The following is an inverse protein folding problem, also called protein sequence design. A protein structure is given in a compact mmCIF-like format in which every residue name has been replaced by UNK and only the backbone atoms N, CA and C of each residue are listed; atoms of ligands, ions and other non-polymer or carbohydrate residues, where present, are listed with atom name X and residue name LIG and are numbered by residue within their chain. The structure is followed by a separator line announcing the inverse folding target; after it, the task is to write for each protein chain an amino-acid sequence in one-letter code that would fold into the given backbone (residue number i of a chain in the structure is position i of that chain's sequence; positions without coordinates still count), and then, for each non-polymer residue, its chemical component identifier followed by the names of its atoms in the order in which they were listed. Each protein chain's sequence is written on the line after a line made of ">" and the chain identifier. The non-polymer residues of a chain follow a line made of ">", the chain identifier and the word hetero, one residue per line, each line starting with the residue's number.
data_IF_281821182469
#
_entry.id   IF_281821182469
#
_cell.length_a   1.000
_cell.length_b   1.000
_cell.length_c   1.000
_cell.angle_alpha   90.00
_cell.angle_beta   90.00
_cell.angle_gamma   90.00
#
_symmetry.space_group_name_H-M   'P 1'
#
loop_
_entity.id
_entity.type
_entity.pdbx_description
1 polymer ?
#
# COMPACT_ATOMS: atom_id res chain seq x y z
N UNK A 1 2.02 22.50 0.03
CA UNK A 1 0.72 21.96 0.97
C UNK A 1 0.76 20.25 0.54
N UNK A 2 -0.22 20.39 -0.71
CA UNK A 2 -0.03 19.08 -1.31
C UNK A 2 0.56 17.99 -1.53
N UNK A 3 1.60 18.80 -2.45
CA UNK A 3 2.63 18.15 -3.22
C UNK A 3 3.63 17.40 -2.06
N UNK A 4 3.71 18.06 -0.85
CA UNK A 4 4.25 18.17 0.13
C UNK A 4 3.73 16.47 0.83
N UNK A 5 2.62 16.55 0.77
CA UNK A 5 2.02 15.69 1.69
C UNK A 5 1.84 14.35 1.00
N UNK A 6 2.19 14.55 -0.65
CA UNK A 6 1.87 13.05 -1.33
C UNK A 6 3.46 12.95 -1.40
N UNK A 7 4.26 13.15 -0.88
CA UNK A 7 6.14 13.21 -0.89
C UNK A 7 6.10 12.35 0.68
N UNK A 8 5.69 13.48 1.64
CA UNK A 8 6.23 12.85 2.61
C UNK A 8 4.71 12.48 3.92
N UNK A 9 3.84 12.23 3.29
CA UNK A 9 2.55 11.70 4.61
C UNK A 9 2.22 13.02 5.19
N UNK A 10 1.90 12.21 5.92
CA UNK A 10 0.34 13.37 7.06
C UNK A 10 0.86 12.86 8.38
N UNK A 11 2.70 12.46 8.79
CA UNK A 11 2.37 12.58 9.91
C UNK A 11 2.93 13.91 10.94
N UNK A 12 2.46 14.19 12.08
CA UNK A 12 2.72 15.79 12.78
C UNK A 12 4.03 15.97 12.48
N UNK A 13 5.55 15.11 13.24
CA UNK A 13 6.33 15.97 13.15
C UNK A 13 7.41 15.77 12.01
N UNK A 14 6.71 14.82 10.74
CA UNK A 14 7.44 15.12 9.69
C UNK A 14 7.33 16.17 8.74
N UNK A 15 5.65 16.68 9.04
CA UNK A 15 4.82 17.87 8.70
C UNK A 15 5.86 18.86 8.87
N UNK A 16 5.81 18.88 10.60
CA UNK A 16 6.52 20.17 10.82
C UNK A 16 7.64 20.76 10.41
N UNK A 17 8.62 19.48 10.12
CA UNK A 17 10.11 19.66 10.31
C UNK A 17 9.85 20.35 8.70
N UNK A 18 10.96 21.46 8.58
CA UNK A 18 11.65 22.93 7.76
C UNK A 18 12.63 22.00 6.47
N UNK A 19 12.92 21.47 6.42
CA UNK A 19 13.76 20.35 5.08
C UNK A 19 14.10 19.23 4.63
N UNK A 20 13.36 19.08 3.61
CA UNK A 20 13.29 17.56 3.09
C UNK A 20 14.22 16.40 3.75
N UNK A 21 15.50 16.62 4.12
CA UNK A 21 16.28 15.78 4.30
C UNK A 21 15.84 15.24 5.64
N UNK A 22 15.52 16.00 6.68
CA UNK A 22 14.68 16.22 8.18
C UNK A 22 13.80 15.02 7.93
N UNK A 23 12.56 15.30 7.26
CA UNK A 23 11.56 14.75 6.90
C UNK A 23 11.78 12.99 6.48
N UNK A 24 12.95 13.21 5.62
CA UNK A 24 13.44 11.62 5.25
C UNK A 24 14.08 10.88 6.34
N UNK A 25 14.62 11.31 7.23
CA UNK A 25 15.06 11.18 8.07
C UNK A 25 14.39 10.57 9.48
N UNK A 26 12.95 11.34 9.37
CA UNK A 26 12.84 11.15 10.85
C UNK A 26 11.13 10.01 10.19
N UNK A 27 11.01 9.91 8.77
CA UNK A 27 10.64 9.11 8.00
C UNK A 27 11.01 7.17 8.31
N UNK A 28 12.37 7.31 7.99
CA UNK A 28 13.08 6.56 8.34
C UNK A 28 13.13 6.00 9.66
N UNK A 29 13.47 6.63 11.09
CA UNK A 29 13.37 6.54 12.43
C UNK A 29 12.15 5.50 12.69
N UNK A 30 10.49 6.06 11.82
CA UNK A 30 10.04 5.52 12.16
C UNK A 30 9.57 4.11 11.42
N UNK A 31 10.02 4.10 10.38
CA UNK A 31 9.97 2.50 9.29
C UNK A 31 10.75 1.90 10.48
N UNK A 32 11.99 2.24 10.81
CA UNK A 32 12.84 1.25 11.12
C UNK A 32 12.50 0.82 13.14
N UNK A 33 12.14 2.13 13.98
CA UNK A 33 11.66 1.62 15.15
C UNK A 33 10.19 0.88 15.12
N UNK A 34 9.18 1.45 14.24
CA UNK A 34 7.84 1.16 14.52
C UNK A 34 7.81 -0.30 13.35
N UNK A 35 8.26 -0.18 12.17
CA UNK A 35 7.16 -1.05 11.08
C UNK A 35 8.57 -2.13 11.14
N UNK A 36 9.97 -2.14 11.16
CA UNK A 36 10.63 -3.09 11.15
C UNK A 36 10.70 -4.09 12.26
N UNK A 37 11.06 -3.17 13.46
CA UNK A 37 10.92 -3.70 14.86
C UNK A 37 9.55 -4.72 15.29
N UNK A 38 8.30 -4.04 14.75
CA UNK A 38 7.41 -4.91 15.44
C UNK A 38 7.13 -6.04 14.03
N UNK A 39 7.68 -6.05 12.93
CA UNK A 39 7.25 -6.95 11.87
C UNK A 39 7.87 -8.53 12.06
N UNK A 40 9.25 -8.22 12.91
CA UNK A 40 10.24 -9.10 13.45
C UNK A 40 10.19 -9.83 14.28
N UNK A 41 9.03 -9.70 15.35
CA UNK A 41 7.87 -10.38 15.87
C UNK A 41 6.92 -11.37 15.70
N UNK A 42 6.44 -11.12 14.02
CA UNK A 42 5.46 -11.80 13.59
C UNK A 42 6.34 -12.68 12.34
N UNK A 43 7.37 -12.42 11.83
CA UNK A 43 7.89 -12.78 10.76
C UNK A 43 9.40 -13.77 11.58
N UNK A 44 9.33 -15.08 10.73
CA UNK A 44 10.39 -16.14 11.01
C UNK A 44 11.81 -15.27 10.65
N UNK A 45 12.87 -14.93 11.16
CA UNK A 45 13.66 -14.62 10.70
C UNK A 45 14.77 -14.99 9.18
N UNK A 46 13.85 -16.85 8.91
CA UNK A 46 14.34 -16.90 7.64
C UNK A 46 13.65 -16.32 6.81
N UNK A 47 12.48 -15.47 6.58
CA UNK A 47 11.88 -15.26 5.41
C UNK A 47 11.62 -13.48 5.92
N UNK A 48 12.63 -13.03 6.41
CA UNK A 48 13.04 -11.77 6.52
C UNK A 48 13.26 -10.50 5.16
N UNK A 49 13.85 -11.44 4.19
CA UNK A 49 14.56 -11.16 2.97
C UNK A 49 13.20 -10.65 1.54
N UNK A 50 12.86 -12.15 2.19
CA UNK A 50 11.30 -11.91 1.26
C UNK A 50 10.29 -11.85 1.60
N UNK A 51 9.76 -11.18 3.07
CA UNK A 51 9.02 -10.18 3.27
C UNK A 51 9.48 -8.88 2.81
N UNK A 52 10.25 -8.33 2.93
CA UNK A 52 11.11 -6.83 2.34
C UNK A 52 10.83 -7.03 1.18
N UNK A 53 11.03 -8.09 0.34
CA UNK A 53 10.80 -7.84 -1.22
C UNK A 53 9.41 -8.00 -1.55
N UNK A 54 8.17 -8.46 -0.94
CA UNK A 54 7.01 -8.58 -1.03
C UNK A 54 6.61 -6.84 -0.45
N UNK A 55 7.04 -6.46 0.71
CA UNK A 55 6.45 -5.56 0.88
C UNK A 55 7.00 -4.17 0.01
N UNK A 56 8.76 -4.30 -0.37
CA UNK A 56 8.88 -3.93 -1.42
C UNK A 56 8.11 -3.38 -2.93
N UNK A 57 7.55 -4.74 -4.01
CA UNK A 57 6.91 -4.83 -4.34
C UNK A 57 5.55 -4.31 -4.46
N UNK A 58 4.70 -4.57 -3.45
CA UNK A 58 3.54 -3.78 -2.95
C UNK A 58 3.73 -2.63 -2.90
N UNK A 59 4.67 -1.73 -2.64
CA UNK A 59 5.05 -0.34 -2.69
C UNK A 59 4.81 0.64 -3.90
N UNK A 60 5.43 -0.38 -5.20
CA UNK A 60 4.93 0.08 -5.99
C UNK A 60 3.85 -0.60 -6.96
N UNK A 61 2.82 -0.94 -6.56
CA UNK A 61 1.67 -1.64 -6.73
C UNK A 61 0.05 -0.50 -5.29
N UNK A 62 0.87 0.17 -5.58
CA UNK A 62 -0.52 1.26 -5.12
C UNK A 62 -1.61 1.72 -5.74
N UNK A 63 -2.91 1.33 -5.62
CA UNK A 63 -4.01 1.18 -6.56
C UNK A 63 -4.54 0.39 -7.10
N UNK A 64 -3.48 -0.81 -7.25
CA UNK A 64 -3.44 -1.93 -8.29
C UNK A 64 -4.03 -3.05 -7.43
N UNK A 65 -4.85 -3.62 -8.29
CA UNK A 65 -5.07 -5.10 -8.00
C UNK A 65 -4.15 -6.42 -7.67
N UNK A 66 -4.03 -6.79 -6.40
CA UNK A 66 -3.30 -7.69 -6.02
C UNK A 66 -3.17 -9.36 -6.34
N UNK A 67 -2.04 -10.00 -6.78
CA UNK A 67 -2.29 -11.22 -7.48
C UNK A 67 -1.52 -11.86 -6.71
N UNK A 68 -1.74 -12.64 -5.87
CA UNK A 68 -0.76 -13.78 -4.22
C UNK A 68 -0.03 -14.27 -5.19
N UNK A 69 -0.74 -15.15 -6.06
CA UNK A 69 -0.21 -15.76 -7.27
C UNK A 69 1.29 -15.40 -7.88
N UNK A 70 1.22 -14.05 -8.16
CA UNK A 70 2.12 -13.45 -9.20
C UNK A 70 3.26 -13.10 -8.05
N UNK A 71 2.62 -12.00 -6.90
CA UNK A 71 3.58 -12.06 -5.76
C UNK A 71 4.52 -12.91 -5.51
N UNK A 72 3.68 -13.98 -4.86
CA UNK A 72 3.95 -15.64 -4.54
C UNK A 72 5.19 -16.24 -5.04
N UNK A 73 5.15 -15.95 -6.68
CA UNK A 73 6.35 -16.40 -7.60
C UNK A 73 7.81 -15.49 -7.73
N UNK A 74 7.16 -14.68 -8.19
CA UNK A 74 8.44 -12.81 -7.31
C UNK A 74 8.87 -13.16 -6.66
N UNK A 75 8.54 -12.89 -5.36
CA UNK A 75 8.94 -13.26 -4.17
C UNK A 75 9.80 -14.37 -3.23
N UNK A 76 9.17 -15.91 -3.99
CA UNK A 76 9.62 -17.20 -3.35
C UNK A 76 8.98 -17.26 -2.10
N UNK A 77 7.72 -16.82 -1.98
CA UNK A 77 7.22 -17.45 -1.04
C UNK A 77 6.20 -17.92 -1.50
N UNK A 78 5.84 -19.07 -0.79
CA UNK A 78 4.93 -20.12 -1.21
C UNK A 78 3.78 -19.21 -0.80
N UNK A 79 2.81 -19.63 -1.78
CA UNK A 79 1.33 -18.60 -1.59
C UNK A 79 0.54 -18.08 -0.34
N UNK A 80 0.99 -19.52 0.74
CA UNK A 80 -0.25 -18.77 1.56
C UNK A 80 0.92 -18.19 2.61
N UNK A 81 1.97 -18.55 2.47
CA UNK A 81 3.50 -17.38 3.45
C UNK A 81 2.79 -15.92 2.67
N UNK A 82 2.75 -16.07 1.26
CA UNK A 82 2.39 -14.55 0.87
C UNK A 82 0.85 -13.94 1.15
N UNK A 83 -0.05 -15.11 1.45
CA UNK A 83 -1.21 -13.92 1.60
C UNK A 83 -0.75 -14.22 3.19
N UNK A 84 -0.28 -15.27 4.08
CA UNK A 84 0.10 -14.47 5.49
C UNK A 84 0.28 -12.88 6.25
N UNK A 85 1.56 -12.95 5.29
CA UNK A 85 2.48 -11.72 5.15
C UNK A 85 1.25 -10.32 4.81
N UNK A 86 1.03 -10.49 3.85
CA UNK A 86 -0.62 -9.88 3.38
C UNK A 86 -1.43 -9.35 4.05
N UNK A 87 -1.82 -10.33 4.81
CA UNK A 87 -2.69 -10.32 6.18
C UNK A 87 -2.25 -9.42 7.02
N UNK A 88 -0.55 -9.83 7.75
CA UNK A 88 -0.04 -9.19 8.33
C UNK A 88 -0.16 -8.29 8.83
N UNK A 89 0.59 -7.39 7.24
CA UNK A 89 0.50 -6.10 7.10
C UNK A 89 -0.63 -5.13 7.22
N UNK A 90 -1.85 -5.71 6.27
CA UNK A 90 -3.15 -5.02 6.73
C UNK A 90 -3.39 -5.19 8.48
N UNK A 91 -3.18 -6.57 8.82
CA UNK A 91 -3.24 -6.41 10.78
C UNK A 91 -2.49 -5.47 11.41
N UNK A 92 -1.22 -4.35 10.92
CA UNK A 92 -0.26 -3.83 11.37
C UNK A 92 -0.61 -2.55 10.61
N UNK A 93 -2.06 -2.29 9.86
CA UNK A 93 -2.10 -0.83 9.86
C UNK A 93 -1.07 -0.35 8.71
N UNK A 94 -0.44 -1.27 7.70
CA UNK A 94 0.63 -0.79 6.61
C UNK A 94 -0.16 -0.84 5.79
N UNK A 95 -0.91 -1.17 5.36
CA UNK A 95 -1.77 -1.66 4.06
C UNK A 95 -3.09 -2.00 3.85
N UNK A 96 -3.96 -1.50 3.10
CA UNK A 96 -5.69 -1.73 3.22
C UNK A 96 -5.78 -2.32 1.97
N UNK A 97 -6.46 -3.68 1.91
CA UNK A 97 -7.21 -3.95 0.61
C UNK A 97 -8.72 -3.76 0.62
N UNK A 98 -9.17 -3.09 -0.40
CA UNK A 98 -9.79 -3.25 -0.40
C UNK A 98 -10.94 -4.09 -1.53
N UNK A 99 -11.95 -4.78 -1.37
CA UNK A 99 -13.21 -5.38 -2.00
C UNK A 99 -13.57 -4.45 -3.46
N UNK A 100 -13.46 -5.19 -4.57
CA UNK A 100 -14.61 -4.90 -5.47
C UNK A 100 -16.07 -4.81 -5.37
N UNK A 101 -16.66 -3.53 -5.38
CA UNK A 101 -18.27 -3.15 -5.44
C UNK A 101 -18.86 -4.80 -6.13
N UNK A 102 -20.27 -5.13 -5.65
CA UNK A 102 -20.65 -6.53 -6.41
C UNK A 102 -21.71 -6.87 -5.17
N UNK A 103 -23.06 -7.14 -6.32
CA UNK A 103 -24.33 -7.23 -5.56
C UNK A 103 -24.02 -8.83 -4.79
N UNK A 104 -23.37 -9.39 -5.02
CA UNK A 104 -23.03 -11.17 -5.11
C UNK A 104 -22.00 -10.93 -3.80
N UNK A 105 -22.57 -11.13 -3.10
CA UNK A 105 -21.38 -11.47 -1.26
C UNK A 105 -20.43 -12.72 -1.45
N UNK A 106 -20.66 -13.74 -2.32
CA UNK A 106 -19.70 -14.98 -2.55
C UNK A 106 -18.53 -14.50 -3.31
N UNK A 107 -19.15 -14.09 -4.34
CA UNK A 107 -18.05 -13.17 -5.41
C UNK A 107 -17.33 -11.81 -5.31
N UNK A 108 -17.22 -11.43 -3.89
CA UNK A 108 -16.70 -10.36 -3.04
C UNK A 108 -15.58 -10.90 -2.68
N UNK A 109 -15.39 -11.86 -2.14
CA UNK A 109 -14.46 -12.38 -1.22
C UNK A 109 -13.50 -13.38 -2.12
N UNK A 110 -13.95 -14.02 -3.78
CA UNK A 110 -13.28 -14.35 -4.78
C UNK A 110 -12.54 -13.56 -5.70
N UNK A 111 -13.21 -11.92 -5.73
CA UNK A 111 -12.08 -10.92 -6.33
C UNK A 111 -11.10 -10.61 -6.08
N UNK A 112 -9.99 -9.91 -6.83
CA UNK A 112 -8.50 -9.49 -6.30
C UNK A 112 -9.20 -8.01 -6.19
N UNK A 113 -8.38 -8.03 -4.62
CA UNK A 113 -8.69 -6.80 -3.93
C UNK A 113 -7.56 -5.43 -4.51
N UNK A 114 -7.75 -4.33 -4.21
CA UNK A 114 -6.79 -2.89 -4.79
C UNK A 114 -6.38 -3.04 -3.30
N UNK A 115 -5.05 -2.89 -3.52
CA UNK A 115 -3.83 -2.37 -2.79
C UNK A 115 -3.97 -1.33 -2.54
N UNK A 116 -3.85 -0.23 -1.40
CA UNK A 116 -3.27 1.33 -0.52
C UNK A 116 -2.17 0.86 0.60
N UNK A 117 -1.70 1.85 0.80
CA UNK A 117 -1.02 2.03 2.01
C UNK A 117 -1.95 3.08 3.22
N UNK A 118 -1.46 2.74 4.13
CA UNK A 118 -2.31 3.79 5.28
C UNK A 118 -1.16 5.46 5.46
N UNK A 119 0.11 5.14 5.36
CA UNK A 119 0.68 6.06 4.93
C UNK A 119 1.15 6.76 3.84
N UNK A 120 1.69 7.58 3.14
CA UNK A 120 2.30 7.87 2.10
C UNK A 120 3.79 7.89 1.72
N UNK A 121 3.98 8.47 3.01
CA UNK A 121 5.80 8.85 3.51
C UNK A 121 5.93 7.42 3.77
N UNK A 122 5.63 6.38 4.96
CA UNK A 122 6.27 5.40 4.92
C UNK A 122 5.71 4.35 3.36
N UNK A 123 5.20 4.80 2.79
CA UNK A 123 5.38 3.90 1.43
C UNK A 123 6.44 4.53 0.12
N UNK A 124 6.72 5.77 0.52
CA UNK A 124 7.53 6.54 -0.13
C UNK A 124 8.60 6.28 0.07
N UNK A 125 8.92 5.85 1.38
CA UNK A 125 10.38 5.07 2.40
C UNK A 125 10.37 3.95 1.68
N UNK A 126 9.59 3.17 1.58
CA UNK A 126 9.62 1.52 1.29
C UNK A 126 9.76 1.77 0.02
N UNK A 127 9.39 2.19 -1.28
CA UNK A 127 9.38 2.65 -2.21
C UNK A 127 11.02 3.51 -2.68
N UNK A 128 11.61 3.73 -1.70
CA UNK A 128 12.63 4.39 -2.11
C UNK A 128 12.50 5.71 -2.62
N UNK A 129 11.75 6.51 -2.99
CA UNK A 129 11.69 7.69 -3.85
C UNK A 129 11.08 8.96 -2.97
N UNK A 130 11.48 9.93 -3.08
CA UNK A 130 11.11 11.43 -2.69
C UNK A 130 11.11 12.43 -3.40
N UNK A 131 10.93 12.19 -4.63
CA UNK A 131 11.31 13.27 -5.90
C UNK A 131 9.88 13.81 -5.47
N UNK A 132 10.33 14.78 -6.42
CA UNK A 132 9.20 15.79 -6.82
C UNK A 132 7.65 15.01 -7.86
N UNK A 133 7.00 15.03 -7.17
CA UNK A 133 5.84 14.68 -7.60
C UNK A 133 5.40 14.77 -8.67
N UNK A 134 5.88 15.93 -9.35
CA UNK A 134 5.15 16.20 -10.65
C UNK A 134 6.06 15.68 -11.84
N UNK A 135 7.33 15.01 -11.45
CA UNK A 135 8.20 14.18 -12.61
C UNK A 135 8.11 12.59 -12.02
N UNK A 136 7.79 12.22 -11.18
CA UNK A 136 6.84 10.64 -10.79
C UNK A 136 6.35 10.07 -11.54
N UNK A 137 6.53 9.06 -11.96
CA UNK A 137 5.80 8.07 -13.12
C UNK A 137 4.97 7.30 -12.43
N UNK A 138 4.49 7.72 -11.08
CA UNK A 138 3.33 6.90 -9.88
C UNK A 138 2.83 8.45 -9.68
N UNK A 139 2.76 9.05 -10.12
CA UNK A 139 2.22 10.45 -8.99
C UNK A 139 0.36 10.10 -9.28
N UNK A 140 0.07 9.57 -10.31
CA UNK A 140 -1.35 9.38 -10.09
C UNK A 140 -1.46 8.03 -9.44
N UNK A 141 -0.67 7.26 -8.84
CA UNK A 141 -1.29 5.86 -8.46
C UNK A 141 -1.05 6.59 -6.38
N UNK A 142 0.18 7.62 -6.44
CA UNK A 142 0.24 8.46 -4.98
C UNK A 142 -1.27 9.11 -4.69
N UNK A 143 -1.76 10.00 -5.78
CA UNK A 143 -3.21 10.56 -5.86
C UNK A 143 -4.51 9.77 -5.22
N UNK A 144 -4.40 8.95 -6.01
CA UNK A 144 -5.45 7.70 -5.57
C UNK A 144 -5.45 7.52 -4.34
N UNK A 145 -4.12 6.82 -3.55
CA UNK A 145 -3.75 6.46 -2.60
C UNK A 145 -4.12 7.67 -1.68
N UNK A 146 -3.81 8.81 -1.85
CA UNK A 146 -4.21 9.94 -1.30
C UNK A 146 -5.72 10.22 -1.06
N UNK A 147 -6.37 10.51 -2.36
CA UNK A 147 -8.02 10.07 -2.51
C UNK A 147 -8.52 9.19 -1.11
N UNK A 148 -8.06 8.30 -1.05
CA UNK A 148 -8.46 6.89 -0.75
C UNK A 148 -8.31 6.98 1.32
N UNK A 149 -6.66 7.52 1.53
CA UNK A 149 -6.72 8.01 2.86
C UNK A 149 -7.83 9.17 3.56
N UNK A 150 -8.17 10.01 2.52
CA UNK A 150 -9.46 11.27 2.80
C UNK A 150 -10.74 10.70 2.93
N UNK A 151 -11.02 9.79 1.92
CA UNK A 151 -12.33 8.93 2.59
C UNK A 151 -12.19 8.11 3.73
N UNK A 152 -10.95 7.24 4.07
CA UNK A 152 -10.91 7.06 5.29
C UNK A 152 -11.44 7.72 6.42
N UNK A 153 -10.71 9.25 6.80
CA UNK A 153 -10.95 10.13 7.45
C UNK A 153 -12.76 10.95 7.55
N UNK A 154 -13.46 10.51 6.44
CA UNK A 154 -14.59 10.77 5.89
C UNK A 154 -15.29 9.60 6.72
N UNK A 155 -15.33 9.06 6.72
CA UNK A 155 -16.45 8.20 6.04
C UNK A 155 -16.06 7.07 7.73
N UNK A 156 -15.02 6.79 8.05
CA UNK A 156 -14.56 6.20 9.85
C UNK A 156 -14.73 4.97 9.98
N UNK A 157 -15.22 4.39 8.85
CA UNK A 157 -15.59 2.90 8.89
C UNK A 157 -14.73 2.15 7.44
N UNK A 158 -13.54 1.53 7.74
CA UNK A 158 -12.85 1.17 6.57
C UNK A 158 -13.40 0.37 5.53
N UNK A 159 -14.51 -0.40 5.75
CA UNK A 159 -15.15 -1.86 5.41
C UNK A 159 -16.10 -1.17 4.61
N UNK A 160 -16.34 0.21 4.55
CA UNK A 160 -17.25 0.67 3.63
C UNK A 160 -16.82 1.15 1.82
N UNK A 161 -15.61 1.25 1.96
CA UNK A 161 -14.72 1.57 0.49
C UNK A 161 -14.42 0.40 0.05
N UNK A 162 -15.39 0.36 -1.31
CA UNK A 162 -15.57 -0.12 -2.66
C UNK A 162 -14.99 0.08 -4.11
N UNK A 163 -14.22 -0.35 -4.42
CA UNK A 163 -13.46 0.43 -5.75
C UNK A 163 -14.99 -0.27 -6.82
N UNK A 164 -15.49 0.40 -8.04
CA UNK A 164 -16.34 0.11 -9.13
C UNK A 164 -15.10 -0.74 -9.90
N UNK A 165 -15.76 -1.90 -10.68
CA UNK A 165 -14.91 -2.43 -11.94
C UNK A 165 -16.10 -2.48 -12.84
N UNK A 166 -15.51 -1.96 -14.27
CA UNK A 166 -16.22 -2.13 -15.35
C UNK A 166 -16.14 -3.45 -15.64
N UNK A 167 -17.29 -3.28 -16.58
CA UNK A 167 -17.00 -4.99 -17.37
C UNK A 167 -16.49 -4.48 -18.60
N UNK A 168 -15.33 -4.06 -18.76
CA UNK A 168 -14.70 -4.39 -20.39
C UNK A 168 -15.23 -5.79 -21.12
N UNK A 169 -16.69 -5.96 -21.72
CA UNK A 169 -16.93 -6.51 -22.75
C UNK A 169 -16.17 -6.27 -24.05
N UNK A 170 -14.89 -6.90 -24.12
CA UNK A 170 -14.42 -6.95 -25.44
C UNK A 170 -15.63 -6.93 -26.60
N UNK A 171 -15.66 -6.44 -27.35
CA UNK A 171 -16.27 -6.24 -28.45
C UNK A 171 -15.69 -7.20 -29.98
N UNK A 172 -15.77 -8.60 -29.91
CA UNK A 172 -15.34 -9.19 -30.78
C UNK A 172 -16.19 -9.04 -32.01
N UNK A 173 -15.85 -7.80 -32.78
CA UNK A 173 -16.34 -7.42 -34.19
C UNK A 173 -16.85 -8.85 -34.81
N UNK A 174 -17.59 -9.57 -35.52
CA UNK A 174 -17.23 -10.22 -36.56
C UNK A 174 -17.70 -9.34 -38.20
#
# INVERSE_FOLDING_TARGET
>A
MLKEYLAFGGLPRVALAKKHQEKIELIDDIYKTYLLQDVRNFIKNQDTVQFNNLLKILSSQIGNMVNSNELSNTTQLSYTKCEEYIYLMEQMYIIKLITPFTTNKRREITKMKKLYFLDIGLRNMIYNSFNDIDIRVDNGSIFENFVFLELLKVLQKPNTIQYYRTKHKRWSGN
#
